data_IF_530571353430
#
_entry.id   IF_530571353430
#
_cell.length_a   1.000
_cell.length_b   1.000
_cell.length_c   1.000
_cell.angle_alpha   90.00
_cell.angle_beta   90.00
_cell.angle_gamma   90.00
#
_symmetry.space_group_name_H-M   'P 1'
#
loop_
_entity.id
_entity.type
_entity.pdbx_description
1 polymer ?
#
# COMPACT_ATOMS: atom_id res chain seq x y z
N UNK A 1 -10.37 -10.52 -4.28
CA UNK A 1 -9.04 -11.40 -3.60
C UNK A 1 -8.82 -10.56 -2.96
N UNK A 2 -8.49 -10.97 -1.47
CA UNK A 2 -7.69 -11.18 -0.37
C UNK A 2 -6.49 -10.28 -0.58
N UNK A 3 -5.77 -9.38 -0.33
CA UNK A 3 -4.62 -8.60 -0.29
C UNK A 3 -3.37 -9.59 0.53
N UNK A 4 -2.56 -10.12 -0.24
CA UNK A 4 -1.24 -10.74 0.27
C UNK A 4 -0.31 -10.36 0.90
N UNK A 5 0.38 -10.90 2.25
CA UNK A 5 1.62 -9.85 2.98
C UNK A 5 2.75 -10.27 2.31
N UNK A 6 2.89 -10.83 1.25
CA UNK A 6 3.73 -10.21 0.08
C UNK A 6 3.74 -9.47 -0.94
N UNK A 7 2.34 -8.91 -1.42
CA UNK A 7 2.00 -8.49 -1.74
C UNK A 7 2.30 -6.92 -1.62
N UNK A 8 1.62 -6.59 0.15
CA UNK A 8 1.80 -5.63 0.91
C UNK A 8 3.54 -5.31 1.72
N UNK A 9 4.09 -6.31 1.07
CA UNK A 9 5.52 -5.82 1.59
C UNK A 9 6.62 -5.56 0.41
N UNK A 10 5.78 -6.27 -1.30
CA UNK A 10 6.17 -5.83 -2.49
C UNK A 10 5.98 -4.07 -2.85
N UNK A 11 5.09 -3.93 -2.35
CA UNK A 11 4.76 -2.35 -2.37
C UNK A 11 5.41 -1.51 -1.22
N UNK A 12 5.78 -1.73 0.08
CA UNK A 12 6.63 -1.27 0.60
C UNK A 12 7.89 -1.36 0.45
N UNK A 13 9.03 -2.28 -0.51
CA UNK A 13 10.22 -2.30 -0.29
C UNK A 13 9.86 -1.70 -1.94
N UNK A 14 9.03 -0.97 -2.73
CA UNK A 14 9.86 -0.28 -3.84
C UNK A 14 10.32 0.77 -4.24
N UNK A 15 9.61 1.90 -2.82
CA UNK A 15 10.22 2.98 -2.48
C UNK A 15 12.51 2.86 -2.19
N UNK A 16 12.71 1.29 -1.98
CA UNK A 16 13.49 1.10 -1.49
C UNK A 16 14.55 0.92 -2.89
N UNK A 17 13.60 0.02 -3.82
CA UNK A 17 14.30 0.15 -5.36
C UNK A 17 14.35 0.93 -6.08
N UNK A 18 13.73 2.18 -5.69
CA UNK A 18 13.80 2.87 -6.28
C UNK A 18 14.48 4.53 -6.06
N UNK A 19 15.06 3.87 -5.32
CA UNK A 19 16.27 4.79 -4.65
C UNK A 19 17.26 4.20 -4.99
N UNK A 20 17.39 3.03 -4.69
CA UNK A 20 18.91 2.21 -5.60
C UNK A 20 18.96 2.83 -6.99
N UNK A 21 17.68 2.94 -7.64
CA UNK A 21 17.73 3.00 -8.98
C UNK A 21 18.26 4.88 -9.20
N UNK A 22 18.19 5.60 -8.03
CA UNK A 22 18.41 7.11 -7.98
C UNK A 22 17.46 7.67 -8.71
N UNK A 23 15.85 7.14 -9.08
CA UNK A 23 14.32 7.53 -9.31
C UNK A 23 13.80 8.14 -8.23
N UNK A 24 13.82 7.64 -6.57
CA UNK A 24 13.56 8.54 -5.89
C UNK A 24 13.39 9.58 -6.17
N UNK A 25 14.35 10.22 -5.81
CA UNK A 25 14.93 11.75 -6.09
C UNK A 25 14.06 12.58 -7.00
N UNK A 26 13.85 12.30 -8.12
CA UNK A 26 12.90 12.98 -8.67
C UNK A 26 11.39 12.81 -8.72
N UNK A 27 10.84 11.76 -7.66
CA UNK A 27 9.59 11.86 -7.60
C UNK A 27 8.49 10.97 -6.07
N UNK A 28 9.83 11.82 -5.33
CA UNK A 28 9.47 11.30 -3.94
C UNK A 28 7.85 10.97 -2.96
N UNK A 29 7.32 12.54 -3.47
CA UNK A 29 5.93 12.33 -3.06
C UNK A 29 5.17 11.19 -3.68
N UNK A 30 5.49 10.69 -4.85
CA UNK A 30 4.87 9.28 -5.10
C UNK A 30 5.02 8.20 -4.65
N UNK A 31 6.68 8.10 -4.34
CA UNK A 31 6.18 7.06 -3.83
C UNK A 31 5.97 6.41 -2.25
N UNK A 32 5.95 8.16 -1.21
CA UNK A 32 5.55 8.23 0.06
C UNK A 32 4.00 7.26 -0.03
N UNK A 33 3.59 7.65 -1.04
CA UNK A 33 2.20 6.97 -1.71
C UNK A 33 2.04 5.92 -1.37
N UNK A 34 3.01 5.24 -2.12
CA UNK A 34 2.85 3.84 -2.42
C UNK A 34 3.68 3.33 -1.19
N UNK A 35 4.64 3.50 -0.32
CA UNK A 35 4.94 3.17 0.97
C UNK A 35 3.38 3.02 1.49
N UNK A 36 2.37 4.34 2.04
CA UNK A 36 1.46 4.11 2.58
C UNK A 36 0.67 3.25 2.42
N UNK A 37 0.13 2.77 0.67
CA UNK A 37 -0.58 1.97 0.58
C UNK A 37 0.26 0.74 1.03
N UNK A 38 1.02 0.06 0.91
CA UNK A 38 1.55 -0.89 1.45
C UNK A 38 1.51 -0.89 3.14
N UNK A 39 1.31 -0.07 4.09
CA UNK A 39 0.97 0.01 5.19
C UNK A 39 -0.45 -0.24 5.41
N UNK A 40 -1.23 0.49 4.45
CA UNK A 40 -3.13 0.15 4.63
C UNK A 40 -3.06 -1.73 4.32
N UNK A 41 -2.63 -1.95 3.27
CA UNK A 41 -2.78 -3.33 3.07
C UNK A 41 -2.53 -4.60 4.41
N UNK A 42 -1.36 -3.95 5.35
CA UNK A 42 -0.45 -4.70 6.38
C UNK A 42 -2.16 -4.52 7.06
N UNK A 43 -2.24 -3.39 7.42
CA UNK A 43 -3.49 -3.01 7.94
C UNK A 43 -4.86 -3.52 7.85
N UNK A 44 -5.47 -3.90 6.84
CA UNK A 44 -6.07 -4.88 6.17
C UNK A 44 -5.92 -6.48 6.50
N UNK A 45 -4.82 -6.86 6.54
CA UNK A 45 -4.17 -8.36 6.89
C UNK A 45 -4.29 -8.44 8.01
N UNK A 46 -4.37 -7.30 9.20
CA UNK A 46 -4.27 -7.83 10.29
C UNK A 46 -5.65 -7.66 10.88
N UNK A 47 -6.35 -7.04 10.46
CA UNK A 47 -8.03 -7.23 10.51
C UNK A 47 -8.51 -8.19 9.96
N UNK A 48 -7.92 -9.27 9.07
CA UNK A 48 -8.38 -10.27 8.65
C UNK A 48 -7.75 -11.46 9.52
N UNK A 49 -6.95 -11.37 10.59
CA UNK A 49 -6.07 -12.60 11.35
C UNK A 49 -7.23 -12.94 12.62
N UNK A 50 -7.61 -14.24 13.07
CA UNK A 50 -8.56 -14.44 13.61
C UNK A 50 -8.33 -13.62 15.23
N UNK A 51 -7.44 -13.00 15.27
CA UNK A 51 -7.47 -12.22 16.63
C UNK A 51 -8.65 -11.43 16.75
N UNK A 52 -8.73 -10.28 15.24
CA UNK A 52 -9.58 -9.71 15.38
C UNK A 52 -11.09 -10.00 14.65
N UNK A 53 -11.51 -11.74 14.51
CA UNK A 53 -12.52 -11.94 13.81
C UNK A 53 -13.20 -12.21 14.68
N UNK A 54 -12.87 -11.76 16.19
CA UNK A 54 -13.96 -12.01 17.29
C UNK A 54 -14.61 -10.75 17.40
N UNK A 55 -14.21 -9.62 17.18
CA UNK A 55 -14.41 -8.62 16.79
C UNK A 55 -15.93 -8.27 15.72
N UNK A 56 -15.92 -9.26 15.42
CA UNK A 56 -16.93 -9.77 14.42
C UNK A 56 -17.45 -8.48 12.97
N UNK A 57 -18.32 -7.66 12.95
CA UNK A 57 -18.46 -6.86 11.97
C UNK A 57 -17.06 -5.70 11.82
N UNK A 58 -16.86 -5.37 13.33
CA UNK A 58 -15.81 -4.32 12.57
C UNK A 58 -14.48 -4.52 12.07
N UNK A 59 -14.37 -5.86 12.30
CA UNK A 59 -12.99 -6.52 11.79
C UNK A 59 -13.35 -6.54 10.27
N UNK A 60 -13.99 -6.58 9.72
CA UNK A 60 -14.77 -7.25 8.31
C UNK A 60 -14.46 -5.78 7.43
N UNK A 61 -15.39 -4.99 7.90
CA UNK A 61 -15.14 -3.18 8.01
C UNK A 61 -13.85 -2.57 8.00
N UNK A 62 -13.24 -2.87 8.55
CA UNK A 62 -11.78 -2.52 8.81
C UNK A 62 -10.98 -3.00 7.75
N UNK A 63 -11.08 -4.50 7.43
CA UNK A 63 -10.14 -5.27 6.54
C UNK A 63 -10.75 -4.07 4.93
N UNK A 64 -11.96 -4.02 4.89
CA UNK A 64 -13.13 -3.59 3.13
C UNK A 64 -12.18 -2.11 3.45
N UNK A 65 -11.99 -1.09 4.28
CA UNK A 65 -11.61 0.29 4.67
C UNK A 65 -10.22 0.58 4.51
N UNK A 66 -9.16 -0.78 4.90
CA UNK A 66 -7.85 -0.48 4.79
C UNK A 66 -7.60 -0.82 3.45
N UNK A 67 -8.23 -1.97 2.78
CA UNK A 67 -7.95 -2.69 1.23
C UNK A 67 -8.28 -1.47 0.38
N UNK A 68 -9.66 -0.68 0.68
CA UNK A 68 -9.79 0.50 -0.48
C UNK A 68 -8.70 1.59 -0.37
N UNK A 69 -8.67 2.13 0.70
CA UNK A 69 -7.60 2.74 1.10
C UNK A 69 -6.03 2.59 0.76
N UNK A 70 -5.51 1.43 0.92
CA UNK A 70 -4.70 0.68 -0.10
C UNK A 70 -4.64 0.86 -1.43
N UNK A 71 -5.57 0.56 -1.76
CA UNK A 71 -6.05 0.17 -3.46
C UNK A 71 -5.44 1.78 -4.13
N UNK A 72 -6.43 2.88 -3.41
CA UNK A 72 -6.50 4.49 -3.24
C UNK A 72 -5.04 5.17 -3.11
N UNK A 73 -4.42 4.95 -2.43
CA UNK A 73 -3.04 5.48 -2.24
C UNK A 73 -2.15 4.83 -3.66
N UNK A 74 -2.31 3.47 -3.47
CA UNK A 74 -1.16 2.76 -4.45
C UNK A 74 -1.13 3.48 -5.86
N UNK A 75 -2.55 3.53 -6.61
CA UNK A 75 -2.97 4.19 -7.65
C UNK A 75 -3.13 5.37 -7.78
N UNK A 76 -2.86 6.30 -6.63
CA UNK A 76 -2.40 7.73 -7.19
C UNK A 76 -1.01 7.77 -6.88
N UNK A 77 -0.10 7.13 -6.11
CA UNK A 77 1.19 6.92 -5.92
C UNK A 77 1.98 6.43 -7.09
N UNK A 78 1.28 5.42 -7.96
CA UNK A 78 2.03 5.01 -9.05
C UNK A 78 1.54 6.03 -10.76
N UNK A 79 0.99 6.40 -10.80
CA UNK A 79 0.24 7.00 -11.47
C UNK A 79 1.22 8.52 -11.26
N UNK A 80 1.07 9.06 -10.41
CA UNK A 80 1.79 9.99 -10.22
C UNK A 80 3.44 9.46 -10.10
N UNK A 81 4.00 8.67 -10.17
CA UNK A 81 5.29 8.57 -10.38
C UNK A 81 5.17 8.48 -11.98
N UNK A 82 4.73 7.76 -12.36
CA UNK A 82 5.13 6.91 -13.83
C UNK A 82 4.99 9.02 -14.56
N UNK A 83 3.69 9.70 -14.76
CA UNK A 83 3.54 10.89 -14.75
C UNK A 83 4.96 11.76 -14.23
N UNK A 84 5.42 11.69 -13.50
CA UNK A 84 6.54 12.39 -12.90
C UNK A 84 8.75 12.04 -13.13
N UNK A 85 7.82 10.71 -14.23
CA UNK A 85 9.28 9.69 -14.72
C UNK A 85 9.13 10.54 -16.27
N UNK A 86 8.16 10.44 -16.84
CA UNK A 86 7.85 10.80 -18.43
C UNK A 86 8.29 12.29 -18.77
N UNK A 87 8.37 13.24 -17.57
CA UNK A 87 8.81 14.68 -17.75
C UNK A 87 10.10 14.84 -17.59
#
# INVERSE_FOLDING_TARGET
>A
MAVDVWFALAILIAPVFAEYAKIRTKVERPFNFIAGAGIFFLLAIAFSADFFALAGGAAIYGVYLFEFLGWLFLLIGVLWAALGLMK
#
